data_IF_731862565183
#
_entry.id   IF_731862565183
#
_cell.length_a   1.000
_cell.length_b   1.000
_cell.length_c   1.000
_cell.angle_alpha   90.00
_cell.angle_beta   90.00
_cell.angle_gamma   90.00
#
_symmetry.space_group_name_H-M   'P 1'
#
loop_
_entity.id
_entity.type
_entity.pdbx_description
1 polymer ?
#
# COMPACT_ATOMS: atom_id res chain seq x y z
N UNK A 1 -31.63 8.90 -6.17
CA UNK A 1 -29.76 8.64 -5.18
C UNK A 1 -29.05 8.97 -6.14
N UNK A 2 -28.28 9.77 -5.62
CA UNK A 2 -27.08 10.55 -5.72
C UNK A 2 -25.66 9.70 -6.49
N UNK A 3 -25.59 8.90 -7.26
CA UNK A 3 -24.99 7.97 -7.89
C UNK A 3 -23.66 8.22 -7.43
N UNK A 4 -22.78 8.47 -6.72
CA UNK A 4 -21.80 8.82 -6.49
C UNK A 4 -20.78 8.79 -8.16
N UNK A 5 -20.44 9.04 -9.01
CA UNK A 5 -19.34 9.34 -9.77
C UNK A 5 -18.29 8.65 -9.11
N UNK A 6 -17.63 7.30 -9.95
CA UNK A 6 -16.09 6.74 -9.60
C UNK A 6 -15.02 8.21 -9.49
N UNK A 7 -15.01 8.80 -10.27
CA UNK A 7 -14.78 9.61 -10.71
C UNK A 7 -14.57 10.62 -9.61
N UNK A 8 -15.70 11.53 -9.26
CA UNK A 8 -15.27 12.12 -7.73
C UNK A 8 -14.67 11.46 -6.71
N UNK A 9 -14.94 10.15 -6.05
CA UNK A 9 -14.51 9.13 -5.41
C UNK A 9 -12.77 8.92 -5.63
N UNK A 10 -12.57 9.11 -6.58
CA UNK A 10 -11.06 9.08 -6.97
C UNK A 10 -9.80 10.38 -6.67
N UNK A 11 -11.08 11.75 -7.14
CA UNK A 11 -10.49 12.86 -7.18
C UNK A 11 -10.40 12.53 -5.88
N UNK A 12 -11.21 12.57 -4.85
CA UNK A 12 -10.87 12.93 -3.37
C UNK A 12 -9.85 12.00 -2.77
N UNK A 13 -9.78 10.88 -3.56
CA UNK A 13 -8.47 10.04 -3.69
C UNK A 13 -7.21 10.92 -3.47
N UNK A 14 -7.14 11.35 -4.45
CA UNK A 14 -5.64 12.02 -4.97
C UNK A 14 -5.89 13.26 -4.18
N UNK A 15 -6.47 13.93 -3.48
CA UNK A 15 -6.40 15.29 -2.64
C UNK A 15 -5.90 14.65 -1.32
N UNK A 16 -6.44 13.41 -0.79
CA UNK A 16 -5.53 12.62 0.39
C UNK A 16 -4.18 12.52 0.18
N UNK A 17 -3.85 11.86 -0.69
CA UNK A 17 -2.67 11.35 -1.39
C UNK A 17 -1.56 12.84 -1.01
N UNK A 18 -1.95 13.61 -1.93
CA UNK A 18 -1.34 14.63 -1.97
C UNK A 18 -0.86 15.26 -0.57
N UNK A 19 -2.62 15.53 0.25
CA UNK A 19 -2.08 15.96 1.35
C UNK A 19 -1.48 15.58 2.18
N UNK A 20 -0.99 13.36 2.33
CA UNK A 20 -0.17 12.81 2.87
C UNK A 20 0.99 12.88 2.71
N UNK A 21 1.73 13.42 1.25
CA UNK A 21 3.18 13.70 0.80
C UNK A 21 3.44 15.09 1.21
N UNK A 22 2.75 15.87 0.87
CA UNK A 22 3.34 17.49 1.52
C UNK A 22 3.18 17.47 3.20
N UNK A 23 2.47 16.96 3.59
CA UNK A 23 2.45 16.45 5.13
C UNK A 23 3.67 15.84 5.64
N UNK A 24 3.82 14.92 5.44
CA UNK A 24 5.37 14.26 5.37
C UNK A 24 6.40 15.00 4.79
N UNK A 25 6.52 15.24 3.53
CA UNK A 25 7.74 15.74 3.15
C UNK A 25 8.09 17.05 3.87
N UNK A 26 6.98 18.09 4.60
CA UNK A 26 7.39 18.98 5.64
C UNK A 26 7.64 18.50 6.49
N UNK A 27 7.01 17.07 7.36
CA UNK A 27 7.57 16.65 8.33
C UNK A 27 9.33 16.70 8.65
N UNK A 28 9.80 15.56 7.39
CA UNK A 28 10.95 15.62 6.99
C UNK A 28 11.67 16.81 6.64
N UNK A 29 11.20 17.68 6.19
CA UNK A 29 12.01 19.09 6.11
C UNK A 29 12.38 19.54 7.43
N UNK A 30 11.76 19.92 8.72
CA UNK A 30 11.53 20.37 9.88
C UNK A 30 12.63 19.20 9.94
N UNK A 31 12.54 18.16 9.92
CA UNK A 31 12.96 17.01 11.27
C UNK A 31 13.97 16.49 11.15
N UNK A 32 14.53 16.14 9.58
CA UNK A 32 15.18 15.54 8.93
C UNK A 32 16.56 15.46 9.15
N UNK A 33 16.89 15.93 10.46
CA UNK A 33 18.35 15.57 11.32
C UNK A 33 17.69 14.88 12.86
N UNK A 34 17.09 15.04 13.20
CA UNK A 34 16.32 15.04 14.65
C UNK A 34 15.91 13.21 14.63
N UNK A 35 14.68 13.21 13.32
CA UNK A 35 14.03 11.51 13.46
C UNK A 35 14.80 10.29 11.83
N UNK A 36 14.77 9.46 12.38
CA UNK A 36 15.63 8.59 11.55
C UNK A 36 14.53 7.88 10.92
N UNK A 37 14.51 7.25 9.67
CA UNK A 37 13.02 6.48 8.91
C UNK A 37 13.00 7.76 8.05
N UNK A 38 12.71 8.64 8.69
CA UNK A 38 11.63 9.79 7.96
C UNK A 38 11.77 9.95 6.16
N UNK A 39 12.91 9.53 5.52
CA UNK A 39 13.46 10.04 4.44
C UNK A 39 12.69 8.54 3.99
N UNK A 40 12.58 7.17 4.57
CA UNK A 40 11.90 6.12 4.10
C UNK A 40 10.56 6.39 3.50
N UNK A 41 9.88 7.48 4.75
CA UNK A 41 8.31 7.57 4.33
C UNK A 41 8.00 8.54 3.50
N UNK A 42 9.20 9.47 3.10
CA UNK A 42 8.77 10.46 2.07
C UNK A 42 8.69 9.30 0.83
N UNK A 43 9.88 8.64 0.82
CA UNK A 43 9.80 7.74 -0.47
C UNK A 43 8.46 6.92 -0.77
N UNK A 44 8.05 6.53 0.71
CA UNK A 44 7.17 5.59 0.23
C UNK A 44 5.69 6.25 0.06
N UNK A 45 5.60 7.23 0.24
CA UNK A 45 4.13 7.84 0.08
C UNK A 45 4.59 8.61 -1.51
N UNK A 46 6.07 8.98 -1.80
CA UNK A 46 5.87 9.26 -3.25
C UNK A 46 5.77 8.48 -4.11
N UNK A 47 6.21 7.03 -3.76
CA UNK A 47 5.83 5.69 -4.40
C UNK A 47 4.66 5.34 -4.70
N UNK A 48 3.35 5.60 -3.47
CA UNK A 48 2.56 5.22 -3.43
C UNK A 48 1.51 6.15 -4.26
N UNK A 49 1.58 7.59 -4.25
CA UNK A 49 1.34 8.91 -4.97
C UNK A 49 1.22 8.68 -6.64
N UNK A 50 2.77 7.97 -6.85
CA UNK A 50 2.62 7.70 -8.23
C UNK A 50 2.18 7.16 -8.85
N UNK A 51 2.06 5.87 -8.51
CA UNK A 51 1.05 4.65 -8.64
C UNK A 51 -0.34 5.27 -8.29
N UNK A 52 -0.88 5.91 -7.34
CA UNK A 52 -2.47 6.03 -7.48
C UNK A 52 -2.93 6.88 -8.37
N UNK A 53 -2.00 8.02 -8.73
CA UNK A 53 -1.68 9.15 -9.73
C UNK A 53 -2.13 8.56 -11.18
N UNK A 54 -1.43 7.75 -11.21
CA UNK A 54 -1.06 6.30 -12.40
C UNK A 54 -2.43 5.95 -12.99
N UNK A 55 -2.87 4.92 -11.64
CA UNK A 55 -4.13 4.64 -11.67
C UNK A 55 -5.09 5.53 -12.10
N UNK A 56 -5.36 6.55 -11.89
CA UNK A 56 -6.40 7.75 -11.96
C UNK A 56 -6.40 8.63 -13.03
N UNK A 57 -5.61 8.88 -13.53
CA UNK A 57 -5.19 9.60 -14.98
C UNK A 57 -5.01 9.23 -16.07
N UNK A 58 -4.18 7.72 -16.01
CA UNK A 58 -4.08 6.75 -17.25
C UNK A 58 -5.18 5.66 -17.42
N UNK A 59 -5.51 5.59 -18.30
CA UNK A 59 -6.41 4.36 -18.89
C UNK A 59 -5.67 3.24 -18.64
N UNK A 60 -4.95 2.61 -17.28
CA UNK A 60 -4.13 1.43 -16.86
C UNK A 60 -4.90 -0.07 -17.55
N UNK A 61 -6.33 0.00 -17.98
CA UNK A 61 -6.11 -1.47 -18.62
C UNK A 61 -5.43 -1.47 -20.69
N UNK A 62 -5.58 -0.26 -21.10
CA UNK A 62 -4.29 -0.34 -22.47
C UNK A 62 -3.24 -0.92 -21.85
N UNK A 63 -2.88 -0.86 -21.14
CA UNK A 63 -1.34 -0.91 -21.27
C UNK A 63 -0.67 -1.74 -20.10
N UNK A 64 -0.68 -3.23 -20.51
CA UNK A 64 -0.13 -3.78 -19.48
C UNK A 64 0.73 -3.42 -18.71
N UNK A 65 2.34 -3.00 -18.86
CA UNK A 65 3.07 -1.80 -18.38
C UNK A 65 2.77 -1.22 -17.05
N UNK A 66 1.58 -0.85 -17.69
CA UNK A 66 1.45 0.63 -16.69
C UNK A 66 0.82 -0.54 -15.05
N UNK A 67 -0.11 -1.20 -15.58
CA UNK A 67 -0.66 -2.43 -14.44
C UNK A 67 0.84 -2.65 -13.43
N UNK A 68 1.72 -3.24 -14.42
CA UNK A 68 2.81 -3.94 -13.18
C UNK A 68 3.75 -2.79 -13.10
N UNK A 69 3.83 -1.73 -13.19
CA UNK A 69 4.26 -0.31 -12.99
C UNK A 69 3.17 -0.06 -11.33
N UNK A 70 2.22 -0.10 -11.45
CA UNK A 70 1.47 0.53 -10.54
C UNK A 70 1.62 -0.84 -9.47
N UNK A 71 1.55 -1.53 -9.30
CA UNK A 71 1.46 -2.89 -8.33
C UNK A 71 2.82 -3.12 -7.47
N UNK A 72 3.96 -2.88 -8.38
CA UNK A 72 5.02 -2.96 -7.91
C UNK A 72 5.18 -1.36 -7.05
N UNK A 73 5.26 -0.67 -7.60
CA UNK A 73 5.10 0.75 -6.62
C UNK A 73 4.84 0.62 -5.76
N UNK A 74 3.46 0.04 -5.30
CA UNK A 74 2.37 0.08 -4.44
C UNK A 74 2.76 -0.19 -3.26
N UNK A 75 3.52 -1.99 -3.99
CA UNK A 75 3.85 -2.87 -3.00
C UNK A 75 5.34 -2.44 -2.26
N UNK A 76 6.36 -1.90 -2.85
CA UNK A 76 7.55 -1.42 -2.77
C UNK A 76 7.45 0.16 -1.33
N UNK A 77 6.60 0.84 -1.94
CA UNK A 77 5.71 2.11 -1.06
C UNK A 77 5.46 1.34 0.00
N UNK A 78 4.37 0.38 0.01
CA UNK A 78 3.84 0.32 1.30
C UNK A 78 5.80 -0.76 2.59
N UNK A 79 6.19 -1.76 1.61
CA UNK A 79 7.39 -2.35 2.68
C UNK A 79 8.12 -0.75 2.88
N UNK A 80 8.53 0.03 2.20
CA UNK A 80 9.24 1.73 2.93
C UNK A 80 8.52 1.96 3.88
N UNK A 81 7.36 1.82 4.04
CA UNK A 81 6.31 2.21 5.10
C UNK A 81 6.92 1.27 6.42
N UNK A 82 6.89 0.15 6.42
CA UNK A 82 7.23 -0.72 7.37
C UNK A 82 9.26 -0.61 7.91
N UNK A 83 9.70 -0.36 6.78
CA UNK A 83 11.22 0.10 6.80
C UNK A 83 11.29 1.41 8.05
N UNK A 84 11.06 2.14 7.24
CA UNK A 84 10.93 3.59 8.22
C UNK A 84 10.31 3.48 9.49
N UNK A 85 9.08 2.65 9.62
CA UNK A 85 8.79 2.47 10.92
C UNK A 85 9.94 1.52 12.11
N UNK A 86 10.42 0.78 11.35
CA UNK A 86 11.80 -0.12 11.76
C UNK A 86 12.57 0.60 12.28
N UNK A 87 13.19 1.71 11.31
CA UNK A 87 14.39 2.43 11.69
C UNK A 87 13.68 3.78 12.36
N UNK A 88 13.18 3.95 12.59
CA UNK A 88 12.00 5.35 13.43
C UNK A 88 11.62 4.74 14.91
N UNK A 89 11.50 3.71 14.83
CA UNK A 89 11.45 2.94 16.49
C UNK A 89 13.27 2.07 17.05
N UNK A 90 13.76 2.58 16.08
CA UNK A 90 15.28 1.84 16.46
C UNK A 90 15.07 0.15 16.36
N UNK A 91 14.68 -0.63 15.20
CA UNK A 91 14.11 -1.69 15.13
C UNK A 91 14.76 -2.42 14.01
N UNK A 92 15.84 -3.79 14.09
CA UNK A 92 15.37 -4.21 13.05
C UNK A 92 14.99 -5.18 12.57
N UNK A 93 13.98 -5.12 11.77
CA UNK A 93 13.19 -6.69 11.11
C UNK A 93 14.10 -6.89 9.89
N UNK A 94 13.93 -8.25 9.55
CA UNK A 94 15.01 -8.94 8.54
C UNK A 94 14.26 -7.94 6.88
N UNK A 95 15.37 -7.19 6.78
CA UNK A 95 15.00 -6.25 5.44
C UNK A 95 15.37 -7.55 3.80
N UNK A 96 15.82 -9.05 3.93
CA UNK A 96 15.29 -9.94 3.28
C UNK A 96 13.88 -10.36 3.64
N UNK A 97 13.20 -10.50 4.51
CA UNK A 97 11.54 -10.91 4.44
C UNK A 97 10.83 -9.77 3.75
N UNK A 98 11.43 -8.88 3.48
CA UNK A 98 10.45 -7.63 3.01
C UNK A 98 11.34 -7.58 1.54
N UNK A 99 12.43 -7.73 1.01
CA UNK A 99 12.87 -7.78 0.04
C UNK A 99 12.13 -8.95 -0.89
N UNK A 100 12.32 -10.59 -0.25
CA UNK A 100 11.25 -11.56 -1.11
C UNK A 100 9.90 -11.35 -1.14
N UNK A 101 9.13 -10.59 -0.15
CA UNK A 101 7.71 -10.25 -0.15
C UNK A 101 7.67 -9.14 -1.64
N UNK A 102 8.08 -8.30 -1.40
CA UNK A 102 8.45 -7.07 -2.86
C UNK A 102 8.89 -7.90 -3.58
N UNK A 103 9.46 -8.65 -3.86
CA UNK A 103 9.86 -9.36 -5.07
C UNK A 103 8.68 -10.42 -5.69
N UNK A 104 8.16 -11.10 -4.71
CA UNK A 104 7.25 -12.20 -4.93
C UNK A 104 6.35 -11.72 -5.95
N UNK A 105 5.48 -10.66 -4.88
CA UNK A 105 4.45 -10.04 -5.58
C UNK A 105 4.59 -9.21 -6.35
N UNK A 106 5.65 -8.75 -7.06
CA UNK A 106 5.90 -7.64 -8.21
C UNK A 106 6.04 -8.97 -9.64
N UNK A 107 6.84 -10.27 -8.87
CA UNK A 107 6.60 -11.48 -10.18
C UNK A 107 5.61 -11.96 -10.34
N UNK A 108 4.75 -12.47 -9.05
CA UNK A 108 3.06 -12.44 -9.82
C UNK A 108 2.09 -12.00 -10.14
N UNK A 109 2.16 -10.44 -10.00
CA UNK A 109 2.22 -9.50 -10.84
C UNK A 109 1.92 -9.64 -12.26
N UNK A 110 3.41 -9.71 -12.60
CA UNK A 110 4.07 -9.98 -14.00
C UNK A 110 3.45 -11.31 -14.68
N UNK A 111 3.16 -12.28 -14.08
CA UNK A 111 2.96 -13.44 -14.08
C UNK A 111 1.26 -13.27 -14.71
N UNK A 112 0.46 -12.73 -14.00
CA UNK A 112 -0.82 -12.58 -14.59
C UNK A 112 -1.22 -11.46 -14.84
N UNK A 113 -0.39 -10.84 -15.18
CA UNK A 113 -0.33 -9.27 -16.17
C UNK A 113 0.13 -10.00 -17.74
N UNK A 114 1.08 -10.70 -18.13
CA UNK A 114 1.56 -11.62 -19.43
C UNK A 114 1.53 -12.49 -19.61
N UNK A 115 1.75 -13.28 -18.62
CA UNK A 115 1.30 -15.09 -19.02
C UNK A 115 0.38 -15.83 -19.07
N UNK A 116 -0.59 -15.30 -17.56
CA UNK A 116 -1.87 -15.77 -17.38
C UNK A 116 -2.89 -14.22 -17.05
N UNK A 117 -3.20 -13.86 -18.16
CA UNK A 117 -3.80 -12.41 -18.07
C UNK A 117 -5.56 -12.60 -17.32
N UNK A 118 -4.92 -12.98 -15.64
CA UNK A 118 -6.13 -12.58 -15.00
C UNK A 118 -6.15 -11.93 -13.83
N UNK A 119 -7.47 -11.17 -13.80
CA UNK A 119 -7.70 -10.00 -13.03
C UNK A 119 -7.99 -10.17 -11.77
N UNK A 120 -8.97 -11.08 -11.43
CA UNK A 120 -8.60 -12.14 -10.31
C UNK A 120 -6.90 -12.11 -9.23
N UNK A 121 -6.34 -12.69 -10.32
CA UNK A 121 -4.92 -13.35 -9.76
C UNK A 121 -4.42 -11.67 -9.61
N UNK A 122 -4.27 -10.88 -10.28
CA UNK A 122 -3.81 -9.75 -10.21
C UNK A 122 -4.50 -9.06 -8.37
N UNK A 123 -5.71 -8.90 -8.45
CA UNK A 123 -6.47 -8.44 -7.31
C UNK A 123 -6.32 -9.12 -5.75
N UNK A 124 -5.71 -10.77 -5.86
CA UNK A 124 -5.66 -11.23 -5.30
C UNK A 124 -4.22 -11.40 -4.81
N UNK A 125 -2.84 -11.31 -5.61
CA UNK A 125 -2.01 -10.86 -5.05
C UNK A 125 -1.58 -9.58 -4.52
N UNK A 126 -2.06 -8.81 -5.12
CA UNK A 126 -2.04 -6.83 -4.26
C UNK A 126 -2.72 -7.02 -3.54
N UNK A 127 -4.03 -7.62 -2.91
CA UNK A 127 -4.43 -7.95 -1.75
C UNK A 127 -3.76 -8.50 -0.38
N UNK A 128 -3.07 -9.63 -0.97
CA UNK A 128 -2.49 -10.33 -0.38
C UNK A 128 -1.09 -9.61 0.45
N UNK A 129 -0.49 -9.79 -0.18
CA UNK A 129 0.76 -8.48 -0.31
C UNK A 129 0.48 -7.50 0.77
N UNK A 130 -0.33 -6.40 0.27
CA UNK A 130 -0.77 -5.78 1.82
C UNK A 130 -0.98 -5.85 2.91
N UNK A 131 -2.29 -7.03 3.12
CA UNK A 131 -2.57 -7.71 4.01
C UNK A 131 -1.04 -8.15 4.52
N UNK A 132 -0.44 -8.51 4.15
CA UNK A 132 0.93 -9.06 4.96
C UNK A 132 1.71 -7.80 5.05
N UNK A 133 1.67 -6.60 4.57
CA UNK A 133 2.33 -5.65 5.25
C UNK A 133 1.97 -5.14 6.41
N UNK A 134 0.30 -4.76 6.33
CA UNK A 134 0.01 -4.30 7.35
C UNK A 134 -0.17 -5.37 8.88
N UNK A 135 0.04 -6.45 8.47
CA UNK A 135 0.15 -6.91 9.58
C UNK A 135 1.37 -7.13 10.35
N UNK A 136 2.70 -6.87 9.71
CA UNK A 136 3.44 -6.80 9.80
C UNK A 136 3.71 -5.10 10.77
N UNK A 137 2.96 -3.80 10.15
CA UNK A 137 2.87 -3.26 10.86
C UNK A 137 2.48 -3.23 12.21
N UNK A 138 1.18 -3.59 12.25
CA UNK A 138 0.68 -4.12 13.52
C UNK A 138 1.55 -4.76 14.49
N UNK A 139 1.58 -5.94 13.87
CA UNK A 139 3.02 -6.91 14.67
C UNK A 139 4.17 -5.96 15.40
N UNK A 140 4.92 -5.12 14.40
CA UNK A 140 5.89 -3.86 15.12
C UNK A 140 4.89 -3.09 15.91
N UNK A 141 3.93 -2.59 16.19
CA UNK A 141 3.87 -1.41 17.02
C UNK A 141 3.12 -2.11 18.29
N UNK A 142 2.33 -2.97 17.99
CA UNK A 142 1.95 -3.54 19.63
C UNK A 142 2.64 -4.82 20.07
N UNK A 143 4.32 -5.45 19.99
CA UNK A 143 4.93 -6.01 20.02
C UNK A 143 6.49 -5.24 20.15
N UNK A 144 6.96 -4.31 19.15
CA UNK A 144 8.42 -4.29 19.50
C UNK A 144 8.44 -2.92 19.55
N UNK A 145 7.49 -2.16 20.09
CA UNK A 145 7.17 -0.53 20.37
C UNK A 145 7.81 -0.77 21.82
N UNK A 146 9.14 0.30 22.45
CA UNK A 146 8.96 0.99 23.50
C UNK A 146 7.92 1.36 24.61
N UNK A 147 7.58 1.15 25.97
CA UNK A 147 6.86 1.61 26.42
C UNK A 147 6.30 3.02 26.27
N UNK A 148 6.95 4.04 26.23
CA UNK A 148 7.08 5.41 26.24
C UNK A 148 6.53 5.78 24.51
N UNK A 149 6.26 4.82 23.83
CA UNK A 149 6.08 5.43 22.53
C UNK A 149 4.43 4.73 22.42
N UNK A 150 4.16 3.83 23.26
CA UNK A 150 2.96 3.06 23.40
C UNK A 150 1.55 3.60 22.79
N UNK A 151 1.45 5.48 23.59
CA UNK A 151 0.13 5.83 23.90
C UNK A 151 -0.22 6.10 22.06
N UNK A 152 0.94 6.10 21.08
CA UNK A 152 1.15 7.15 19.74
C UNK A 152 0.72 5.96 18.76
N UNK A 153 1.54 4.69 19.29
CA UNK A 153 1.78 3.50 18.75
C UNK A 153 0.43 2.58 18.56
N UNK A 154 -0.38 2.76 19.92
CA UNK A 154 -1.49 2.11 19.77
C UNK A 154 -2.55 2.31 18.56
N UNK A 155 -2.86 3.56 18.67
CA UNK A 155 -3.73 4.06 17.49
C UNK A 155 -3.37 3.73 16.26
N UNK A 156 -2.15 3.62 16.14
CA UNK A 156 -1.67 2.94 14.79
C UNK A 156 -1.58 1.77 14.29
N UNK A 157 -1.33 0.76 15.36
CA UNK A 157 -1.68 -0.50 15.65
C UNK A 157 -2.82 -0.79 15.37
N UNK A 158 -4.08 -0.19 16.14
CA UNK A 158 -5.53 -0.54 15.46
C UNK A 158 -6.19 -0.22 14.02
N UNK A 159 -5.49 0.38 13.46
CA UNK A 159 -5.53 1.26 11.81
C UNK A 159 -5.56 0.34 11.22
N UNK A 160 -3.79 0.02 11.53
CA UNK A 160 -3.18 -1.18 10.70
C UNK A 160 -3.78 -2.71 10.82
N UNK A 161 -4.39 -3.00 11.88
CA UNK A 161 -5.38 -4.68 12.20
C UNK A 161 -6.27 -4.24 11.49
N UNK A 162 -7.24 -3.02 11.16
CA UNK A 162 -8.30 -2.63 10.41
C UNK A 162 -8.20 -2.71 8.78
N UNK A 163 -6.75 -1.90 8.54
CA UNK A 163 -6.91 -2.06 7.38
C UNK A 163 -6.39 -3.66 7.00
N UNK A 164 -4.95 -4.44 7.75
CA UNK A 164 -5.24 -6.04 7.29
C UNK A 164 -6.45 -6.58 7.28
N UNK A 165 -7.20 -6.37 8.09
CA UNK A 165 -8.63 -6.87 8.22
C UNK A 165 -9.28 -6.62 6.91
N UNK A 166 -9.09 -5.57 6.32
CA UNK A 166 -9.95 -5.34 4.58
C UNK A 166 -9.08 -5.35 3.96
N UNK A 167 -7.83 -5.79 3.98
CA UNK A 167 -7.49 -6.59 2.77
C UNK A 167 -7.75 -7.81 2.98
N UNK A 168 -7.74 -8.57 3.71
CA UNK A 168 -8.46 -10.30 3.94
C UNK A 168 -9.62 -10.32 3.64
N UNK A 169 -10.83 -9.34 3.84
CA UNK A 169 -12.01 -9.46 3.44
C UNK A 169 -12.07 -8.89 1.34
N UNK A 170 -11.49 -8.32 1.31
CA UNK A 170 -11.04 -8.16 -0.31
C UNK A 170 -10.74 -9.35 -0.84
N UNK A 171 -9.85 -10.37 -0.09
CA UNK A 171 -9.13 -11.27 -0.90
C UNK A 171 -10.57 -12.19 -0.64
N UNK A 172 -11.20 -12.45 0.28
CA UNK A 172 -12.41 -13.55 0.54
C UNK A 172 -12.99 -13.32 -0.35
N UNK A 173 -13.39 -11.85 -0.86
CA UNK A 173 -14.47 -11.42 -2.05
C UNK A 173 -13.86 -12.30 -3.34
N UNK A 174 -12.67 -11.64 -3.79
CA UNK A 174 -12.23 -12.34 -5.31
C UNK A 174 -12.21 -13.34 -5.21
N UNK A 175 -12.13 -14.35 -4.06
CA UNK A 175 -12.36 -15.89 -4.54
C UNK A 175 -13.52 -16.39 -4.62
N UNK A 176 -15.12 -15.33 -4.18
CA UNK A 176 -16.48 -16.19 -3.92
C UNK A 176 -16.95 -14.99 -5.03
N UNK A 177 -16.79 -13.92 -5.48
CA UNK A 177 -17.06 -13.08 -6.95
C UNK A 177 -16.46 -13.26 -7.97
N UNK A 178 -16.64 -13.25 -9.12
CA UNK A 178 -16.03 -13.15 -10.19
C UNK A 178 -15.79 -11.67 -10.44
N UNK A 179 -15.24 -10.98 -10.18
CA UNK A 179 -14.76 -9.64 -10.86
C UNK A 179 -15.07 -9.50 -11.96
N UNK A 180 -15.93 -8.82 -13.03
CA UNK A 180 -16.72 -8.20 -13.91
C UNK A 180 -14.99 -7.90 -14.73
N UNK A 181 -15.17 -7.67 -16.08
CA UNK A 181 -14.15 -7.15 -17.19
C UNK A 181 -12.98 -6.27 -16.63
N UNK A 182 -13.66 -5.37 -16.03
CA UNK A 182 -13.69 -3.86 -15.55
C UNK A 182 -13.69 -3.36 -14.30
N UNK A 183 -12.91 -2.81 -13.41
CA UNK A 183 -13.26 -2.03 -12.45
C UNK A 183 -13.99 -1.57 -12.15
N UNK A 184 -15.12 -0.94 -13.13
CA UNK A 184 -15.84 -0.07 -13.05
C UNK A 184 -17.33 -0.77 -13.30
N UNK A 185 -16.99 -1.92 -13.62
CA UNK A 185 -18.45 -2.70 -13.74
C UNK A 185 -18.65 -3.57 -12.77
N UNK A 186 -19.60 -2.49 -12.07
CA UNK A 186 -19.71 -3.72 -10.96
C UNK A 186 -20.83 -4.59 -11.40
N UNK A 187 -21.21 -5.64 -10.83
CA UNK A 187 -22.13 -7.21 -11.09
C UNK A 187 -23.47 -6.55 -10.92
#
# INVERSE_FOLDING_TARGET
MIMLDMKTIMTGFILGILLQVATILALWLQHKNHYKGLHTWVLAYFMLSIAYLTITILDIYKTPVLIVFINTFSICGLISIVLGLETFFDKNISWKINLALGLTISFLTIYFTYLSPSLRGRMITTATGNSIVWAQVAFLVFYRIKADFRGIGYQMGIISCLLAANTVSRVLVNLQIHPGNTFFSAP
#
